data_IF_197576539377
#
_entry.id   IF_197576539377
#
_cell.length_a   1.000
_cell.length_b   1.000
_cell.length_c   1.000
_cell.angle_alpha   90.00
_cell.angle_beta   90.00
_cell.angle_gamma   90.00
#
_symmetry.space_group_name_H-M   'P 1'
#
loop_
_entity.id
_entity.type
_entity.pdbx_description
1 polymer ?
#
# COMPACT_ATOMS: atom_id res chain seq x y z
N UNK A 1 -14.59 21.95 -25.41
CA UNK A 1 -14.21 22.64 -24.34
C UNK A 1 -12.55 21.40 -23.52
N UNK A 2 -12.74 20.57 -24.05
CA UNK A 2 -11.56 19.53 -23.06
C UNK A 2 -10.41 19.57 -23.88
N UNK A 3 -10.37 20.05 -25.48
CA UNK A 3 -9.35 20.15 -25.91
C UNK A 3 -8.17 20.82 -25.62
N UNK A 4 -8.53 22.23 -25.35
CA UNK A 4 -7.58 23.29 -24.91
C UNK A 4 -7.13 22.77 -23.48
N UNK A 5 -7.30 22.39 -22.43
CA UNK A 5 -7.28 21.54 -21.19
C UNK A 5 -5.95 20.79 -21.38
N UNK A 6 -5.97 20.18 -22.34
CA UNK A 6 -4.86 19.40 -22.53
C UNK A 6 -3.58 19.99 -23.26
N UNK A 7 -3.72 20.64 -24.31
CA UNK A 7 -2.76 21.68 -24.81
C UNK A 7 -2.27 22.74 -23.70
N UNK A 8 -3.46 23.03 -23.08
CA UNK A 8 -2.58 24.26 -22.10
C UNK A 8 -1.35 23.27 -20.81
N UNK A 9 -1.68 22.01 -20.36
CA UNK A 9 -0.27 21.44 -19.75
C UNK A 9 -0.14 20.91 -20.65
N UNK A 10 0.23 20.29 -21.59
CA UNK A 10 1.52 20.08 -22.69
C UNK A 10 2.31 21.16 -22.71
N UNK A 11 1.59 22.78 -22.62
CA UNK A 11 2.95 24.11 -23.49
C UNK A 11 3.20 24.09 -22.06
N UNK A 12 2.45 24.10 -20.95
CA UNK A 12 2.57 24.10 -18.98
C UNK A 12 4.32 23.69 -18.56
N UNK A 13 4.20 22.41 -19.25
CA UNK A 13 5.14 20.96 -18.77
C UNK A 13 6.43 21.42 -20.10
N UNK A 14 5.74 21.60 -21.35
CA UNK A 14 7.13 22.29 -21.83
C UNK A 14 7.40 23.57 -21.81
N UNK A 15 6.95 24.52 -21.84
CA UNK A 15 7.84 25.62 -20.95
C UNK A 15 8.64 25.94 -19.83
N UNK A 16 7.97 24.77 -18.52
CA UNK A 16 9.01 24.48 -17.56
C UNK A 16 10.30 23.45 -17.82
N UNK A 17 10.39 22.83 -18.73
CA UNK A 17 10.86 21.65 -19.29
C UNK A 17 12.04 22.86 -20.19
N UNK A 18 11.69 23.49 -20.79
CA UNK A 18 12.42 24.63 -21.87
C UNK A 18 13.07 25.72 -20.68
N UNK A 19 12.90 26.12 -19.46
CA UNK A 19 13.24 27.53 -18.94
C UNK A 19 13.87 26.33 -17.27
N UNK A 20 14.10 25.04 -17.91
CA UNK A 20 14.54 24.44 -16.09
C UNK A 20 16.02 24.77 -16.44
N UNK A 21 16.87 25.36 -15.19
CA UNK A 21 17.84 25.52 -15.10
C UNK A 21 18.67 24.53 -15.82
N UNK A 22 19.77 24.23 -16.25
CA UNK A 22 20.09 23.52 -17.07
C UNK A 22 21.51 23.11 -15.29
N UNK A 23 20.72 21.63 -15.12
CA UNK A 23 21.23 21.11 -14.05
C UNK A 23 22.77 20.60 -14.38
N UNK A 24 24.01 21.10 -13.94
CA UNK A 24 25.04 21.02 -14.15
C UNK A 24 25.35 19.28 -13.85
N UNK A 25 25.19 18.81 -14.81
CA UNK A 25 25.77 17.45 -14.80
C UNK A 25 26.88 17.31 -13.65
N UNK A 26 27.22 17.34 -12.40
CA UNK A 26 27.51 16.64 -11.28
C UNK A 26 27.53 15.14 -12.34
N UNK A 27 29.34 14.54 -12.79
CA UNK A 27 29.47 13.49 -13.39
C UNK A 27 28.93 12.51 -11.94
N UNK A 28 27.46 12.20 -11.66
CA UNK A 28 27.54 10.82 -11.05
C UNK A 28 28.25 9.75 -11.96
N UNK A 29 29.46 9.44 -11.05
CA UNK A 29 29.84 8.12 -11.64
C UNK A 29 28.67 7.11 -11.35
N UNK A 30 28.80 6.94 -12.42
CA UNK A 30 27.52 5.85 -12.96
C UNK A 30 28.07 4.43 -12.26
N UNK A 31 26.91 3.62 -11.63
CA UNK A 31 27.40 2.20 -11.00
C UNK A 31 27.97 1.55 -11.95
N UNK A 32 29.35 0.96 -11.75
CA UNK A 32 29.78 0.08 -12.84
C UNK A 32 29.06 -0.98 -12.18
N UNK A 33 28.81 -2.22 -13.15
CA UNK A 33 28.21 -3.55 -12.57
C UNK A 33 29.11 -3.99 -11.41
N UNK A 34 30.53 -3.04 -10.82
CA UNK A 34 30.96 -4.30 -9.55
C UNK A 34 30.01 -3.07 -8.51
N UNK A 35 29.64 -2.30 -8.60
CA UNK A 35 29.24 -1.68 -7.98
C UNK A 35 27.73 -2.60 -7.38
N UNK A 36 27.20 -2.28 -8.54
CA UNK A 36 25.58 -3.47 -8.31
C UNK A 36 26.18 -4.20 -7.74
N UNK A 37 26.84 -5.28 -8.05
CA UNK A 37 27.31 -6.52 -7.51
C UNK A 37 27.66 -6.28 -6.06
N UNK A 38 29.11 -5.12 -6.29
CA UNK A 38 28.58 -5.09 -4.38
C UNK A 38 27.87 -4.38 -3.29
N UNK A 39 26.43 -3.85 -4.21
CA UNK A 39 25.13 -3.59 -3.44
C UNK A 39 24.55 -4.76 -3.46
N UNK A 40 24.52 -5.50 -4.42
CA UNK A 40 23.75 -7.00 -3.79
C UNK A 40 24.45 -7.65 -3.07
N UNK A 41 25.52 -8.01 -2.96
CA UNK A 41 26.42 -8.42 -1.89
C UNK A 41 26.27 -7.69 -0.25
N UNK A 42 26.15 -6.55 -0.74
CA UNK A 42 25.59 -5.90 0.95
C UNK A 42 24.90 -6.41 1.34
N UNK A 43 23.68 -5.93 0.77
CA UNK A 43 22.18 -6.50 0.58
C UNK A 43 21.73 -7.81 0.96
N UNK A 44 22.47 -8.67 0.50
CA UNK A 44 22.87 -10.21 1.40
C UNK A 44 23.21 -10.82 2.69
N UNK A 45 24.19 -9.78 3.14
CA UNK A 45 25.08 -9.44 4.12
C UNK A 45 24.14 -8.93 5.39
N UNK A 46 23.49 -7.69 4.84
CA UNK A 46 22.13 -6.93 5.52
C UNK A 46 21.34 -8.05 6.12
N UNK A 47 21.12 -9.17 5.32
CA UNK A 47 20.13 -10.34 5.33
C UNK A 47 20.22 -10.84 6.31
N UNK A 48 21.41 -11.53 7.16
CA UNK A 48 21.86 -12.61 8.24
C UNK A 48 21.89 -12.04 9.08
N UNK A 49 21.88 -10.77 9.26
CA UNK A 49 22.54 -10.01 10.88
C UNK A 49 21.32 -9.85 11.96
N UNK A 50 20.34 -10.39 11.57
CA UNK A 50 19.42 -9.87 12.31
C UNK A 50 18.13 -10.84 12.42
N UNK A 51 18.11 -11.64 12.30
CA UNK A 51 17.09 -12.70 12.77
C UNK A 51 16.88 -12.31 14.11
N UNK A 52 16.54 -11.76 14.99
CA UNK A 52 16.00 -11.90 16.37
C UNK A 52 14.92 -12.97 16.23
N UNK A 53 14.59 -13.43 17.55
CA UNK A 53 13.58 -14.33 17.97
C UNK A 53 11.98 -13.27 17.48
N UNK A 54 12.08 -12.26 17.32
CA UNK A 54 11.03 -11.59 17.21
C UNK A 54 10.82 -11.25 15.82
N UNK A 55 11.50 -11.23 14.45
CA UNK A 55 11.63 -11.24 13.67
C UNK A 55 9.99 -11.73 13.33
N UNK A 56 9.50 -10.60 12.24
CA UNK A 56 7.90 -11.16 11.82
C UNK A 56 8.15 -10.84 10.17
N UNK A 57 7.46 -12.12 9.66
CA UNK A 57 6.88 -11.95 8.23
C UNK A 57 6.09 -11.70 7.55
N UNK A 58 6.27 -10.44 6.92
CA UNK A 58 5.14 -9.36 5.87
C UNK A 58 5.28 -9.72 4.30
N UNK A 59 4.28 -10.13 4.37
CA UNK A 59 4.10 -9.81 2.65
C UNK A 59 3.75 -8.39 2.16
N UNK A 60 4.50 -8.31 0.97
CA UNK A 60 4.40 -6.71 0.71
C UNK A 60 4.10 -7.32 -0.92
N UNK A 61 2.60 -7.03 -1.23
CA UNK A 61 2.15 -7.12 -3.06
C UNK A 61 2.82 -6.23 -3.55
N UNK A 62 4.37 -6.47 -4.89
CA UNK A 62 5.00 -5.84 -5.09
C UNK A 62 4.89 -6.18 -6.80
N UNK A 63 4.55 -5.74 -7.78
CA UNK A 63 4.55 -5.48 -9.00
C UNK A 63 3.86 -4.30 -9.93
N UNK A 64 3.97 -4.43 -11.37
CA UNK A 64 3.29 -3.39 -11.95
C UNK A 64 1.79 -3.08 -11.50
N UNK A 65 1.03 -3.87 -11.04
CA UNK A 65 -0.25 -3.16 -10.46
C UNK A 65 -0.09 -2.56 -8.92
N UNK A 66 0.94 -2.88 -8.12
CA UNK A 66 1.35 -2.54 -7.05
C UNK A 66 2.82 -1.75 -6.72
N UNK A 67 3.33 -0.54 -7.43
CA UNK A 67 4.43 -0.29 -7.82
C UNK A 67 4.64 1.11 -7.10
N UNK A 68 3.60 1.60 -6.37
CA UNK A 68 3.66 3.13 -5.30
C UNK A 68 3.57 2.90 -3.58
N UNK A 69 4.91 2.90 -3.67
CA UNK A 69 5.57 2.83 -2.21
C UNK A 69 6.29 3.39 -1.55
N UNK A 70 6.14 4.54 0.10
CA UNK A 70 7.48 4.97 0.06
C UNK A 70 8.92 4.07 0.62
N UNK A 71 9.87 4.53 0.10
CA UNK A 71 10.95 3.42 0.18
C UNK A 71 11.60 3.42 1.74
N UNK A 72 11.52 4.74 2.24
CA UNK A 72 11.64 5.05 3.77
C UNK A 72 10.62 4.03 4.76
N UNK A 73 9.33 4.25 4.76
CA UNK A 73 8.21 3.17 5.28
C UNK A 73 8.81 2.08 5.90
N UNK A 74 8.94 1.05 4.08
CA UNK A 74 9.62 0.14 4.31
C UNK A 74 11.01 -0.05 5.21
N UNK A 75 12.03 0.50 4.94
CA UNK A 75 13.36 0.62 5.72
C UNK A 75 13.05 0.38 7.05
N UNK A 76 11.77 1.74 7.37
CA UNK A 76 11.70 1.82 9.05
C UNK A 76 10.84 0.36 9.40
N UNK A 77 10.01 -0.30 8.73
CA UNK A 77 9.63 -1.75 9.25
C UNK A 77 10.39 -2.68 9.59
N UNK A 78 11.54 -2.79 8.49
CA UNK A 78 12.54 -3.38 8.55
C UNK A 78 13.54 -3.33 9.82
N UNK A 79 14.01 -2.14 9.81
CA UNK A 79 14.48 -1.25 11.71
C UNK A 79 13.65 -2.37 12.70
N UNK A 80 12.71 -1.88 12.63
CA UNK A 80 11.04 -2.59 13.20
C UNK A 80 11.40 -3.93 14.14
N UNK A 81 12.41 -4.70 12.85
CA UNK A 81 11.71 -6.08 12.58
C UNK A 81 11.05 -6.56 11.97
N UNK A 82 10.32 -6.02 10.89
CA UNK A 82 9.62 -7.41 9.56
C UNK A 82 10.79 -7.51 8.94
N UNK A 83 10.53 -8.91 8.45
CA UNK A 83 11.22 -9.52 6.86
C UNK A 83 9.83 -9.31 6.09
N UNK A 84 10.48 -8.52 5.14
CA UNK A 84 9.46 -8.25 3.91
C UNK A 84 9.95 -8.93 3.03
N UNK A 85 8.61 -9.83 2.67
CA UNK A 85 8.95 -10.83 1.67
C UNK A 85 7.70 -10.04 0.36
N UNK A 86 8.08 -9.99 -0.89
CA UNK A 86 7.52 -9.69 -2.04
C UNK A 86 6.75 -11.09 -2.26
N UNK A 87 6.15 -10.63 -3.40
CA UNK A 87 4.65 -11.39 -3.77
C UNK A 87 4.52 -10.63 -4.75
N UNK A 88 3.79 -11.37 -5.90
CA UNK A 88 2.67 -10.44 -7.00
C UNK A 88 1.91 -11.07 -7.24
N UNK A 89 0.95 -10.40 -7.14
CA UNK A 89 -0.80 -10.22 -7.24
C UNK A 89 -1.43 -10.81 -8.67
N UNK A 90 -0.33 -10.00 -9.54
CA UNK A 90 -0.12 -10.36 -11.50
C UNK A 90 0.04 -11.99 -11.41
N UNK A 91 1.28 -12.18 -10.70
CA UNK A 91 1.88 -13.51 -11.31
C UNK A 91 1.91 -14.73 -10.58
N UNK A 92 2.24 -14.73 -9.14
CA UNK A 92 1.71 -15.59 -8.16
C UNK A 92 0.48 -15.95 -8.08
N UNK A 93 0.46 -17.54 -7.59
CA UNK A 93 -0.63 -18.26 -7.43
C UNK A 93 -1.45 -18.17 -5.99
N UNK A 94 -0.72 -17.90 -5.02
CA UNK A 94 -0.80 -17.67 -3.87
C UNK A 94 0.28 -16.84 -2.82
N UNK A 95 -0.35 -16.03 -1.92
CA UNK A 95 0.43 -15.39 -0.86
C UNK A 95 1.78 -16.87 -0.54
N UNK A 96 2.90 -15.80 -0.21
CA UNK A 96 4.21 -16.50 0.68
C UNK A 96 3.82 -16.96 1.60
N UNK A 97 3.80 -18.50 2.38
CA UNK A 97 4.03 -19.38 3.11
C UNK A 97 4.47 -18.11 4.73
N UNK A 98 4.20 -18.66 5.41
CA UNK A 98 4.59 -18.30 7.11
C UNK A 98 4.40 -16.58 7.35
N UNK A 99 3.42 -15.81 6.44
CA UNK A 99 3.36 -14.41 6.59
C UNK A 99 2.15 -14.38 8.33
N UNK A 100 2.95 -13.30 8.14
CA UNK A 100 2.10 -12.10 9.88
C UNK A 100 1.23 -11.53 9.77
N UNK A 101 1.70 -11.18 8.58
CA UNK A 101 0.89 -9.77 8.24
C UNK A 101 1.09 -9.67 6.35
N UNK A 102 0.27 -8.95 6.20
CA UNK A 102 0.21 -7.76 4.28
C UNK A 102 -0.04 -6.73 4.24
N UNK A 103 0.98 -6.14 3.31
CA UNK A 103 1.01 -4.64 2.74
C UNK A 103 0.45 -4.58 1.25
N UNK A 104 -0.26 -3.99 0.79
CA UNK A 104 -0.63 -3.99 -0.59
C UNK A 104 -0.71 -1.78 -0.68
N UNK A 105 -0.03 -1.40 -0.61
CA UNK A 105 0.24 -0.09 -1.15
C UNK A 105 -0.59 0.60 -2.59
N UNK A 106 0.38 1.37 -2.69
CA UNK A 106 -0.73 1.90 -3.71
C UNK A 106 0.15 1.27 -5.62
N UNK A 107 -0.53 1.93 -6.28
CA UNK A 107 -0.23 1.57 -8.00
C UNK A 107 -1.47 2.22 -8.80
N UNK A 108 -1.84 0.81 -10.03
CA UNK A 108 -2.46 0.93 -10.99
C UNK A 108 -3.39 0.00 -11.13
N UNK A 109 -4.28 -0.86 -9.87
CA UNK A 109 -4.43 -2.32 -10.15
C UNK A 109 -5.63 -1.90 -11.49
N UNK A 110 -6.26 -0.31 -11.80
CA UNK A 110 -7.11 -0.67 -12.76
C UNK A 110 -6.47 -0.92 -14.26
N UNK A 111 -5.22 -0.84 -14.47
CA UNK A 111 -4.81 -0.83 -15.58
C UNK A 111 -4.58 -2.40 -15.70
N UNK A 112 -4.70 -3.33 -14.84
CA UNK A 112 -4.60 -4.58 -14.70
C UNK A 112 -5.84 -5.68 -14.16
N UNK A 113 -7.00 -4.49 -14.31
CA UNK A 113 -8.18 -5.08 -13.55
C UNK A 113 -8.54 -6.69 -14.33
N UNK A 114 -8.33 -6.96 -15.70
CA UNK A 114 -8.52 -8.20 -16.15
C UNK A 114 -7.59 -8.78 -15.61
N UNK A 115 -6.23 -9.10 -15.86
CA UNK A 115 -5.38 -10.04 -15.41
C UNK A 115 -5.69 -10.14 -13.59
N UNK A 116 -5.48 -9.07 -12.98
CA UNK A 116 -5.96 -9.15 -11.47
C UNK A 116 -7.34 -10.34 -11.41
N UNK A 117 -8.02 -9.93 -11.60
CA UNK A 117 -9.64 -10.79 -11.91
C UNK A 117 -9.28 -12.08 -12.01
N UNK A 118 -8.91 -12.21 -13.24
CA UNK A 118 -8.40 -14.03 -13.64
C UNK A 118 -7.13 -14.79 -12.64
N UNK A 119 -7.22 -13.96 -11.59
CA UNK A 119 -6.13 -14.95 -10.77
C UNK A 119 -7.12 -14.89 -9.51
N UNK A 120 -8.21 -16.13 -9.89
CA UNK A 120 -8.77 -16.57 -8.27
C UNK A 120 -8.20 -17.21 -7.14
N UNK A 121 -7.11 -18.03 -7.46
CA UNK A 121 -6.09 -18.87 -6.45
C UNK A 121 -5.49 -17.57 -5.98
N UNK A 122 -4.89 -17.02 -6.13
CA UNK A 122 -4.37 -15.67 -5.18
C UNK A 122 -5.40 -14.79 -4.65
N UNK A 123 -6.23 -14.35 -5.01
CA UNK A 123 -6.94 -13.67 -4.45
C UNK A 123 -8.16 -14.74 -3.31
N UNK A 124 -8.53 -15.96 -3.91
CA UNK A 124 -8.70 -16.63 -2.30
C UNK A 124 -7.65 -16.76 -1.43
N UNK A 125 -6.76 -16.87 -2.02
CA UNK A 125 -5.37 -16.93 -0.92
C UNK A 125 -5.56 -15.78 0.05
N UNK A 126 -5.42 -14.86 -0.65
CA UNK A 126 -5.06 -13.13 0.18
C UNK A 126 -7.01 -13.38 1.18
N UNK A 127 -8.00 -13.47 0.37
CA UNK A 127 -9.14 -13.60 1.31
C UNK A 127 -9.28 -14.22 2.46
N UNK A 128 -8.70 -15.69 2.48
CA UNK A 128 -8.66 -16.65 3.76
C UNK A 128 -7.73 -16.24 4.35
N UNK A 129 -6.38 -15.30 4.51
CA UNK A 129 -5.78 -14.95 5.08
C UNK A 129 -6.37 -13.92 6.00
N UNK A 130 -7.03 -12.79 5.09
CA UNK A 130 -7.84 -11.79 6.22
C UNK A 130 -8.79 -12.18 6.81
N UNK A 131 -9.50 -13.20 6.14
CA UNK A 131 -10.91 -13.68 7.00
C UNK A 131 -10.12 -14.56 8.37
N UNK A 132 -9.06 -15.14 8.59
CA UNK A 132 -8.40 -15.77 9.37
C UNK A 132 -7.13 -14.78 10.31
N UNK A 133 -8.19 -13.49 9.80
CA UNK A 133 -7.43 -12.26 10.91
C UNK A 133 -5.77 -11.54 10.74
N UNK A 134 -5.24 -12.38 9.95
CA UNK A 134 -4.09 -11.54 9.18
C UNK A 134 -3.87 -10.33 9.31
N UNK A 135 -2.84 -9.42 9.97
CA UNK A 135 -3.16 -7.81 10.30
C UNK A 135 -2.58 -7.72 8.49
N UNK A 136 -3.27 -6.31 8.21
CA UNK A 136 -3.04 -5.80 6.45
C UNK A 136 -3.04 -4.53 6.95
N UNK A 137 -2.46 -3.80 6.35
CA UNK A 137 -2.56 -2.06 5.49
C UNK A 137 -2.81 -2.29 4.26
N UNK A 138 -3.44 -1.24 3.60
CA UNK A 138 -4.33 -1.61 2.57
C UNK A 138 -4.16 -0.31 2.09
N UNK A 139 -3.48 0.52 0.50
CA UNK A 139 -3.40 1.68 0.51
C UNK A 139 -3.97 1.71 -0.80
N UNK A 140 -4.94 2.84 -0.97
CA UNK A 140 -5.30 3.21 -2.68
C UNK A 140 -5.31 2.26 -3.33
N UNK A 141 -4.90 1.72 -4.73
CA UNK A 141 -4.83 0.62 -5.46
C UNK A 141 -5.09 -0.57 -4.64
N UNK A 142 -4.09 -0.83 -3.87
CA UNK A 142 -4.00 -2.29 -2.43
C UNK A 142 -5.04 -2.03 -1.99
N UNK A 143 -6.20 -0.65 -1.48
CA UNK A 143 -7.31 -0.38 -0.83
C UNK A 143 -7.79 -1.05 -1.73
N UNK A 144 -8.07 -0.46 -3.61
CA UNK A 144 -9.06 -0.76 -4.68
C UNK A 144 -9.54 -2.43 -4.75
N UNK A 145 -8.25 -3.10 -4.56
CA UNK A 145 -7.76 -4.28 -4.87
C UNK A 145 -8.01 -5.20 -3.92
N UNK A 146 -8.64 -5.22 -2.50
CA UNK A 146 -9.54 -5.70 -1.67
C UNK A 146 -10.59 -5.73 -1.60
N UNK A 147 -11.37 -4.64 -2.40
CA UNK A 147 -12.84 -4.40 -3.09
C UNK A 147 -13.38 -5.58 -3.59
N UNK A 148 -14.78 -5.56 -3.55
CA UNK A 148 -15.63 -6.96 -4.40
C UNK A 148 -14.86 -6.64 -6.08
N UNK A 149 -14.89 -5.37 -6.54
CA UNK A 149 -14.84 -5.04 -8.11
C UNK A 149 -14.12 -3.64 -8.47
N UNK A 150 -13.04 -3.91 -9.18
CA UNK A 150 -12.50 -2.45 -9.66
C UNK A 150 -13.39 -2.47 -11.34
N UNK A 151 -14.33 -1.35 -11.48
CA UNK A 151 -14.91 -1.06 -12.67
C UNK A 151 -13.85 0.27 -13.94
N UNK A 152 -13.58 -0.41 -14.89
CA UNK A 152 -12.84 0.76 -15.63
C UNK A 152 -13.55 1.83 -16.31
N UNK A 153 -12.81 2.30 -16.99
CA UNK A 153 -13.53 3.93 -18.02
C UNK A 153 -14.61 2.99 -19.26
N UNK A 154 -14.89 1.85 -19.46
CA UNK A 154 -16.21 1.38 -20.18
C UNK A 154 -17.08 0.63 -19.46
N UNK A 155 -16.85 1.18 -18.08
CA UNK A 155 -18.52 0.41 -17.14
C UNK A 155 -18.03 -1.10 -16.71
N UNK A 156 -16.98 -1.70 -17.44
CA UNK A 156 -16.96 -3.58 -17.34
C UNK A 156 -16.25 -3.59 -15.70
N UNK A 157 -17.14 -4.15 -14.93
CA UNK A 157 -16.59 -4.73 -13.55
C UNK A 157 -15.62 -5.72 -12.94
N UNK A 158 -14.43 -5.86 -12.96
CA UNK A 158 -13.67 -6.38 -12.61
C UNK A 158 -13.73 -7.52 -11.11
N UNK A 159 -13.78 -8.57 -10.93
CA UNK A 159 -13.96 -8.96 -9.53
C UNK A 159 -12.87 -8.97 -9.03
N UNK A 160 -12.57 -8.67 -7.95
CA UNK A 160 -11.15 -8.61 -7.06
C UNK A 160 -11.28 -9.63 -5.90
N UNK A 161 -10.67 -9.04 -4.68
CA UNK A 161 -10.38 -9.77 -3.79
C UNK A 161 -11.67 -10.28 -3.27
N UNK A 162 -12.43 -9.22 -2.82
CA UNK A 162 -14.12 -8.97 -2.05
C UNK A 162 -13.67 -9.29 -0.85
N UNK A 163 -12.85 -9.07 -0.22
CA UNK A 163 -12.36 -8.86 1.44
C UNK A 163 -13.75 -7.54 1.50
N UNK A 164 -13.24 -6.48 1.51
CA UNK A 164 -14.01 -5.09 2.07
C UNK A 164 -15.36 -5.18 0.68
N UNK A 165 -16.63 -4.70 1.25
CA UNK A 165 -17.32 -4.41 0.38
C UNK A 165 -17.05 -2.94 -0.70
N UNK A 166 -18.02 -2.82 -1.12
CA UNK A 166 -17.94 -1.90 -2.49
C UNK A 166 -16.68 -1.87 -3.83
N UNK A 167 -16.94 -1.09 -4.65
CA UNK A 167 -16.71 -1.12 -6.05
C UNK A 167 -15.95 0.47 -6.14
N UNK A 168 -14.59 0.05 -6.45
CA UNK A 168 -14.23 1.18 -6.96
C UNK A 168 -14.48 1.60 -8.32
N UNK A 169 -14.30 2.92 -8.68
CA UNK A 169 -14.79 3.43 -9.87
C UNK A 169 -14.46 4.71 -10.57
N UNK A 170 -13.86 5.21 -12.05
CA UNK A 170 -13.31 6.02 -12.46
C UNK A 170 -14.22 6.96 -11.94
N UNK A 171 -13.48 8.41 -12.12
CA UNK A 171 -13.86 9.73 -11.61
C UNK A 171 -14.06 10.70 -12.71
N UNK A 172 -12.88 10.52 -14.06
CA UNK A 172 -12.80 11.26 -15.05
C UNK A 172 -11.99 12.31 -14.33
N UNK A 173 -11.53 12.73 -12.94
CA UNK A 173 -10.95 13.81 -12.74
C UNK A 173 -10.05 13.26 -11.22
N UNK A 174 -9.38 14.14 -10.75
CA UNK A 174 -8.66 13.87 -9.67
C UNK A 174 -9.14 14.11 -8.30
N UNK A 175 -9.58 13.47 -7.67
CA UNK A 175 -10.50 13.66 -6.29
C UNK A 175 -9.25 13.62 -5.24
N UNK A 176 -9.85 14.19 -4.38
CA UNK A 176 -8.91 14.69 -2.57
C UNK A 176 -7.65 14.64 -2.77
N UNK A 177 -6.95 15.36 -3.76
CA UNK A 177 -5.81 15.49 -4.29
C UNK A 177 -5.06 16.28 -3.12
N UNK A 178 -3.91 15.60 -2.70
CA UNK A 178 -2.75 16.91 -1.98
C UNK A 178 -2.55 16.12 -0.10
N UNK A 179 -2.09 17.14 0.38
CA UNK A 179 -1.99 16.65 2.16
C UNK A 179 -3.37 16.83 2.78
N UNK A 180 -3.31 15.95 3.35
CA UNK A 180 -4.28 15.82 4.49
C UNK A 180 -3.72 15.30 6.08
N UNK A 181 -4.46 15.44 7.20
CA UNK A 181 -4.27 15.18 8.49
C UNK A 181 -5.18 14.21 8.73
N UNK A 182 -5.11 13.28 8.84
CA UNK A 182 -6.52 12.10 9.53
C UNK A 182 -6.58 12.20 10.77
N UNK A 183 -7.86 12.44 11.41
CA UNK A 183 -8.22 12.72 12.98
C UNK A 183 -9.27 11.79 13.24
N UNK A 184 -9.14 11.44 14.41
CA UNK A 184 -9.76 10.71 14.75
C UNK A 184 -9.48 8.95 14.75
N UNK A 185 -10.36 7.93 15.08
CA UNK A 185 -10.29 6.60 14.69
C UNK A 185 -9.10 6.10 15.60
N UNK A 186 -9.20 4.52 15.59
CA UNK A 186 -7.82 4.01 15.88
C UNK A 186 -6.96 3.27 14.93
N UNK A 187 -5.93 2.43 15.38
CA UNK A 187 -5.29 1.57 14.41
C UNK A 187 -4.90 0.26 14.73
N UNK A 188 -5.77 -0.44 14.29
CA UNK A 188 -5.00 -1.64 15.06
C UNK A 188 -5.70 -1.65 16.57
N UNK A 189 -6.96 -0.83 16.77
CA UNK A 189 -7.63 -0.83 18.58
C UNK A 189 -6.89 -0.09 19.32
N UNK A 190 -5.53 0.54 18.61
CA UNK A 190 -5.14 1.75 19.31
C UNK A 190 -5.58 3.07 19.13
N UNK A 191 -5.58 4.04 19.68
CA UNK A 191 -5.53 5.47 19.17
C UNK A 191 -3.90 5.91 18.87
N UNK A 192 -4.04 6.76 17.57
CA UNK A 192 -3.24 6.76 16.78
C UNK A 192 -2.45 8.68 16.85
N UNK A 193 -3.79 9.68 17.44
CA UNK A 193 -3.77 10.86 17.07
C UNK A 193 -3.46 11.33 15.79
N UNK A 194 -3.45 12.28 15.54
CA UNK A 194 -3.37 13.04 14.04
C UNK A 194 -1.97 12.35 13.29
N UNK A 195 -2.27 12.25 11.87
CA UNK A 195 -1.72 11.28 10.86
C UNK A 195 -1.48 11.87 9.76
N UNK A 196 -0.14 12.42 9.66
CA UNK A 196 0.11 12.64 8.30
C UNK A 196 -0.29 12.37 7.26
N UNK A 197 -0.72 12.24 6.19
CA UNK A 197 -1.23 11.64 4.74
C UNK A 197 -1.12 12.42 3.30
N UNK A 198 -0.87 11.67 2.61
CA UNK A 198 -1.31 12.28 0.72
C UNK A 198 -2.22 11.61 0.38
N UNK A 199 -3.40 12.60 -0.81
CA UNK A 199 -4.12 11.31 -1.40
C UNK A 199 -4.06 12.09 -2.82
N UNK A 200 -3.84 10.74 -3.60
CA UNK A 200 -3.75 11.18 -5.14
C UNK A 200 -4.10 10.04 -5.99
N UNK A 201 -5.82 10.04 -6.32
CA UNK A 201 -6.09 9.08 -7.34
C UNK A 201 -7.34 9.79 -7.84
N UNK A 202 -7.52 8.87 -9.07
CA UNK A 202 -8.69 9.04 -10.61
C UNK A 202 -9.57 8.40 -10.31
N UNK A 203 -9.19 7.50 -9.49
CA UNK A 203 -10.70 6.67 -9.02
C UNK A 203 -11.62 6.95 -7.59
N UNK A 204 -12.48 6.64 -7.77
CA UNK A 204 -13.24 6.63 -5.98
C UNK A 204 -14.08 5.40 -5.76
N UNK A 205 -14.55 5.14 -4.81
CA UNK A 205 -15.48 3.72 -3.99
C UNK A 205 -16.36 4.52 -3.38
N UNK A 206 -17.48 3.00 -3.63
CA UNK A 206 -18.93 3.23 -2.85
C UNK A 206 -18.35 3.22 -1.66
N UNK A 207 -17.64 2.43 -1.24
CA UNK A 207 -17.53 2.57 0.28
C UNK A 207 -15.91 2.94 0.70
N UNK A 208 -15.85 4.21 1.26
CA UNK A 208 -14.32 4.59 1.60
C UNK A 208 -14.17 4.79 3.01
N UNK A 209 -14.54 3.91 3.97
CA UNK A 209 -15.12 3.99 5.33
C UNK A 209 -14.95 5.44 6.09
N UNK A 210 -15.17 4.72 7.20
CA UNK A 210 -15.70 6.21 8.30
C UNK A 210 -14.88 6.48 9.54
N UNK A 211 -13.91 5.77 9.55
CA UNK A 211 -12.81 5.49 10.50
C UNK A 211 -12.35 6.51 11.04
N UNK A 212 -11.73 7.51 10.13
CA UNK A 212 -11.07 8.93 10.01
C UNK A 212 -11.92 9.93 9.57
N UNK A 213 -11.46 11.02 9.75
CA UNK A 213 -11.81 12.47 9.59
C UNK A 213 -10.42 12.93 8.77
N UNK A 214 -10.18 12.98 7.31
CA UNK A 214 -9.31 13.92 6.82
C UNK A 214 -9.53 15.32 6.79
N UNK A 215 -8.33 16.17 6.81
CA UNK A 215 -8.73 17.52 7.03
C UNK A 215 -7.91 18.09 6.36
N UNK A 216 -8.10 19.16 5.84
CA UNK A 216 -7.19 20.17 4.38
C UNK A 216 -6.54 20.75 5.82
N UNK A 217 -5.05 21.04 5.24
CA UNK A 217 -4.45 21.90 6.66
C UNK A 217 -4.91 23.49 6.09
N UNK A 218 -5.23 23.50 5.30
CA UNK A 218 -5.09 24.93 4.88
C UNK A 218 -7.01 25.67 4.29
N UNK A 219 -7.48 24.76 4.68
CA UNK A 219 -8.95 25.03 3.91
C UNK A 219 -9.77 24.17 5.21
N UNK A 220 -11.63 24.39 5.02
CA UNK A 220 -11.91 23.90 6.03
C UNK A 220 -12.92 22.60 5.44
N UNK A 221 -12.37 22.14 3.63
CA UNK A 221 -12.55 20.79 3.19
C UNK A 221 -11.72 19.59 4.41
N UNK A 222 -12.92 18.78 4.52
CA UNK A 222 -12.76 17.60 5.30
C UNK A 222 -14.27 16.34 4.89
N UNK A 223 -13.44 15.46 4.99
CA UNK A 223 -14.41 13.90 4.23
C UNK A 223 -13.97 12.73 5.87
N UNK A 224 -14.82 11.95 5.65
CA UNK A 224 -14.67 10.52 6.25
C UNK A 224 -13.92 9.81 5.48
N UNK A 225 -13.21 8.54 6.16
CA UNK A 225 -12.39 7.49 5.00
C UNK A 225 -11.66 6.76 6.08
N UNK A 226 -10.88 5.96 5.46
CA UNK A 226 -10.51 4.74 5.81
C UNK A 226 -11.54 3.62 6.30
N UNK A 227 -11.17 2.54 6.28
CA UNK A 227 -11.97 1.82 7.18
C UNK A 227 -10.55 0.75 8.35
N UNK A 228 -11.30 1.20 9.16
CA UNK A 228 -10.25 0.44 10.38
C UNK A 228 -10.87 -0.52 11.31
N UNK A 229 -10.05 -1.67 11.32
CA UNK A 229 -10.20 -2.79 12.59
C UNK A 229 -9.40 -2.80 13.47
N UNK A 230 -9.43 -4.18 14.16
CA UNK A 230 -8.54 -4.81 15.22
C UNK A 230 -7.87 -5.15 14.20
N UNK A 231 -7.53 -5.68 12.70
CA UNK A 231 -6.42 -6.40 11.84
C UNK A 231 -6.51 -5.45 10.87
N UNK A 232 -6.90 -4.58 9.98
CA UNK A 232 -7.24 -4.04 8.98
C UNK A 232 -7.18 -2.58 8.44
N UNK A 233 -6.07 -2.00 8.52
CA UNK A 233 -6.72 -0.63 7.92
C UNK A 233 -6.18 -0.33 6.62
N UNK A 234 -7.22 0.39 5.95
CA UNK A 234 -7.41 0.45 4.48
C UNK A 234 -8.17 1.62 3.91
N UNK A 235 -7.43 1.83 2.59
CA UNK A 235 -8.52 3.41 2.51
C UNK A 235 -7.69 3.93 1.17
N UNK A 236 -8.00 5.17 1.02
CA UNK A 236 -7.15 5.97 -0.71
C UNK A 236 -6.19 6.86 0.08
N UNK A 237 -6.00 7.41 1.70
CA UNK A 237 -4.56 8.10 2.17
C UNK A 237 -3.20 7.19 1.77
N UNK A 238 -2.24 7.62 1.38
CA UNK A 238 -1.06 7.21 1.58
C UNK A 238 -0.71 7.98 2.99
N UNK A 239 0.46 7.17 4.08
CA UNK A 239 0.77 7.37 4.87
C UNK A 239 2.21 7.65 4.95
N UNK A 240 2.77 8.27 5.58
CA UNK A 240 4.64 8.28 5.69
C UNK A 240 4.72 8.39 7.21
N UNK A 241 5.39 6.80 7.60
CA UNK A 241 5.60 6.37 8.46
C UNK A 241 6.32 6.99 9.08
N UNK A 242 7.08 8.26 9.32
CA UNK A 242 7.92 8.89 10.50
C UNK A 242 6.80 10.04 10.30
N UNK A 243 5.91 10.20 9.68
CA UNK A 243 5.05 11.24 10.38
C UNK A 243 3.96 10.92 11.51
N UNK A 244 3.89 9.84 12.10
CA UNK A 244 3.43 8.80 12.92
C UNK A 244 3.92 7.08 13.21
N UNK A 245 4.93 7.23 14.24
CA UNK A 245 5.72 5.96 14.47
C UNK A 245 4.80 4.88 14.99
N UNK A 246 3.68 5.47 15.79
CA UNK A 246 2.72 4.42 16.18
C UNK A 246 1.97 3.66 14.51
N UNK A 247 1.98 4.29 14.14
CA UNK A 247 1.48 3.21 12.80
C UNK A 247 2.05 1.88 12.55
N UNK A 248 3.18 2.15 12.00
CA UNK A 248 4.00 0.54 11.99
C UNK A 248 4.24 -0.32 13.26
N UNK A 249 4.46 0.77 14.48
CA UNK A 249 4.56 0.06 15.75
C UNK A 249 3.14 -0.78 16.32
N UNK A 250 1.73 -0.35 15.82
CA UNK A 250 0.93 -0.70 16.22
C UNK A 250 0.53 -2.18 14.82
N UNK A 251 0.75 -2.08 13.69
CA UNK A 251 0.79 -2.88 13.09
C UNK A 251 1.78 -4.31 13.04
N UNK A 252 3.01 -3.89 13.50
CA UNK A 252 4.15 -4.84 13.79
C UNK A 252 3.57 -5.68 15.37
N UNK A 253 3.15 -5.04 16.15
CA UNK A 253 2.95 -5.95 17.08
C UNK A 253 1.71 -6.58 16.77
N UNK A 254 1.01 -6.05 16.17
CA UNK A 254 -0.64 -7.01 15.41
C UNK A 254 0.12 -8.31 14.66
N UNK A 255 0.95 -8.34 13.99
CA UNK A 255 1.94 -9.42 13.10
C UNK A 255 2.24 -10.12 14.20
N UNK A 256 2.86 -9.56 15.22
CA UNK A 256 3.76 -10.88 16.58
C UNK A 256 2.05 -11.62 17.09
N UNK A 257 1.07 -11.19 17.55
CA UNK A 257 0.37 -11.82 18.01
C UNK A 257 -0.26 -12.64 17.06
N UNK A 258 -0.51 -12.35 15.84
CA UNK A 258 -1.07 -13.05 14.83
C UNK A 258 0.19 -14.48 14.43
N UNK A 259 1.46 -14.12 14.46
CA UNK A 259 2.25 -15.65 14.50
C UNK A 259 2.29 -16.25 16.07
N UNK A 260 1.74 -15.36 17.03
CA UNK A 260 1.77 -16.11 18.00
C UNK A 260 0.47 -17.19 18.02
N UNK A 261 -0.21 -16.91 18.11
CA UNK A 261 -2.06 -17.80 17.45
C UNK A 261 -1.49 -18.42 16.97
N UNK A 262 -1.02 -18.35 15.49
CA UNK A 262 -0.57 -19.22 14.53
C UNK A 262 0.11 -21.05 15.18
N UNK A 263 1.25 -20.31 16.19
CA UNK A 263 1.95 -21.40 16.81
C UNK A 263 1.59 -22.28 17.50
N UNK A 264 0.26 -21.50 18.51
CA UNK A 264 -0.59 -22.19 19.54
C UNK A 264 -1.63 -23.17 19.00
N UNK A 265 -1.86 -22.77 17.76
CA UNK A 265 -3.16 -23.18 16.95
C UNK A 265 -2.66 -24.99 16.55
N UNK A 266 -1.26 -24.83 15.32
CA UNK A 266 -0.25 -26.25 15.67
C UNK A 266 0.64 -26.68 16.54
N UNK A 267 -0.02 -26.42 17.80
CA UNK A 267 0.60 -27.13 18.59
C UNK A 267 0.08 -27.85 19.34
N UNK A 268 -1.65 -26.97 19.27
CA UNK A 268 -3.00 -28.26 19.46
C UNK A 268 -2.72 -29.15 19.12
N UNK A 269 -2.82 -29.25 17.57
CA UNK A 269 -3.71 -30.11 16.36
C UNK A 269 -2.04 -30.90 16.02
N UNK A 270 -1.08 -31.29 17.13
CA UNK A 270 -0.20 -32.51 17.18
C UNK A 270 -0.10 -33.15 18.41
N UNK A 271 -1.06 -32.59 19.48
CA UNK A 271 -1.49 -33.15 20.53
C UNK A 271 -2.71 -34.07 20.88
#
# INVERSE_FOLDING_TARGET
LHSTSRRQRQMCIRDRAENAPELQEKKTQGYTSEMVENLAENAQYSTESVRTKDTVRIGLASDDAFCFFYQDNLELLQEMGAELIPFSPLYDKQIPENLSGLLFYGGYPELYAEELSKNESMKTSIKKALNGGMPCIAECGGFMYLQEYIRDESGTEFPMVGFLEGKSYPTGSLKRFGYVTLTGGSIFGKEAGGIPAHEFHYYDSEVCGEAFLAEKPMSNRSWKCMISTDTVLAGYPHIHYYGNEKIPENFLEQCRRCREQEKRAGERDRT
#
